data_IF_676033479936
#
_entry.id   IF_676033479936
#
_cell.length_a   1.000
_cell.length_b   1.000
_cell.length_c   1.000
_cell.angle_alpha   90.00
_cell.angle_beta   90.00
_cell.angle_gamma   90.00
#
_symmetry.space_group_name_H-M   'P 1'
#
loop_
_entity.id
_entity.type
_entity.pdbx_description
1 polymer ?
#
# COMPACT_ATOMS: atom_id res chain seq x y z
N UNK A 1 -1.57 -5.69 20.56
CA UNK A 1 -0.26 -5.14 20.49
C UNK A 1 -0.66 -3.76 20.45
N UNK A 2 -0.51 -3.18 21.38
CA UNK A 2 -0.33 -1.10 20.83
C UNK A 2 0.45 -0.72 19.92
N UNK A 3 -0.27 0.30 19.12
CA UNK A 3 1.19 0.79 18.33
C UNK A 3 0.60 2.67 18.50
N UNK A 4 1.17 3.72 17.39
CA UNK A 4 1.16 5.06 17.35
C UNK A 4 0.81 5.28 15.93
N UNK A 5 0.02 6.02 15.33
CA UNK A 5 -0.43 6.82 14.56
C UNK A 5 1.16 6.82 13.37
N UNK A 6 2.11 6.94 13.95
CA UNK A 6 3.28 7.78 13.98
C UNK A 6 3.84 6.28 13.29
N UNK A 7 4.14 5.44 14.15
CA UNK A 7 4.96 3.97 13.89
C UNK A 7 3.93 2.96 12.57
N UNK A 8 2.92 3.42 12.92
CA UNK A 8 2.13 2.84 11.27
C UNK A 8 2.39 3.57 10.30
N UNK A 9 2.40 4.88 10.00
CA UNK A 9 3.13 5.53 8.99
C UNK A 9 4.17 5.44 8.68
N UNK A 10 4.94 5.02 9.26
CA UNK A 10 6.42 4.99 9.10
C UNK A 10 7.03 3.34 8.25
N UNK A 11 5.97 2.50 8.94
CA UNK A 11 5.94 1.35 8.60
C UNK A 11 5.15 1.28 7.12
N UNK A 12 4.50 2.22 6.82
CA UNK A 12 4.18 2.13 5.49
C UNK A 12 4.49 2.71 4.91
N UNK A 13 5.20 3.82 5.09
CA UNK A 13 6.58 4.81 4.53
C UNK A 13 7.38 3.31 3.82
N UNK A 14 7.75 2.27 4.77
CA UNK A 14 8.84 1.12 4.24
C UNK A 14 8.01 0.77 2.77
N UNK A 15 6.73 0.88 2.91
CA UNK A 15 6.39 -0.43 1.23
C UNK A 15 6.00 0.66 0.48
N UNK A 16 5.49 1.90 0.35
CA UNK A 16 5.55 3.12 -0.22
C UNK A 16 6.73 3.48 -0.83
N UNK A 17 7.92 3.61 -0.32
CA UNK A 17 9.31 3.44 -0.99
C UNK A 17 10.50 2.76 -1.59
N UNK A 18 9.41 1.76 -2.07
CA UNK A 18 10.29 -0.19 -2.11
C UNK A 18 11.42 -0.44 -1.24
N UNK A 19 10.86 -0.71 -0.30
CA UNK A 19 11.71 -1.21 1.42
C UNK A 19 12.44 -0.81 1.84
N UNK A 20 12.68 0.41 1.83
CA UNK A 20 13.76 0.72 2.35
C UNK A 20 13.67 1.44 4.26
N UNK A 21 13.87 1.37 5.37
CA UNK A 21 14.02 1.86 6.12
C UNK A 21 13.75 3.38 6.53
N UNK A 22 12.84 4.04 6.76
CA UNK A 22 12.46 5.53 7.16
C UNK A 22 12.33 5.86 8.70
N UNK A 23 13.34 6.33 9.56
CA UNK A 23 13.51 7.15 10.35
C UNK A 23 12.58 8.34 10.71
N UNK A 24 11.31 8.27 10.93
CA UNK A 24 10.28 9.96 10.95
C UNK A 24 11.06 10.74 12.11
N UNK A 25 10.95 11.98 11.19
CA UNK A 25 11.63 13.03 12.10
C UNK A 25 10.56 14.02 11.89
N UNK A 26 10.39 15.07 13.03
CA UNK A 26 9.93 16.44 12.62
C UNK A 26 11.07 17.52 12.86
N UNK A 27 12.22 17.08 13.46
CA UNK A 27 12.95 18.48 13.36
C UNK A 27 14.28 18.21 12.00
N UNK A 28 14.57 19.13 11.53
CA UNK A 28 15.45 18.22 10.24
C UNK A 28 17.04 18.47 10.71
N UNK A 29 17.21 20.09 10.89
CA UNK A 29 18.17 20.58 11.54
C UNK A 29 18.04 21.49 12.84
N UNK A 30 19.16 21.64 13.78
CA UNK A 30 19.42 23.02 14.84
C UNK A 30 20.65 23.69 14.64
N UNK A 31 20.82 24.68 14.55
CA UNK A 31 22.08 25.65 14.25
C UNK A 31 22.00 26.64 15.71
N UNK A 32 23.73 26.78 16.03
CA UNK A 32 23.79 27.86 16.91
C UNK A 32 23.59 29.22 16.12
N UNK A 33 23.96 30.03 17.38
CA UNK A 33 23.67 32.01 16.93
C UNK A 33 24.75 31.96 15.82
N UNK A 34 25.21 31.85 15.58
CA UNK A 34 26.08 31.35 14.35
C UNK A 34 26.22 31.18 12.82
N UNK A 35 25.45 30.10 13.34
CA UNK A 35 24.74 29.66 11.85
C UNK A 35 25.54 28.16 11.81
N UNK A 36 26.36 27.77 12.52
CA UNK A 36 27.11 26.16 13.09
C UNK A 36 25.84 25.21 13.17
N UNK A 37 25.81 24.10 12.28
CA UNK A 37 25.30 23.23 12.45
C UNK A 37 25.41 22.03 13.91
N UNK A 38 24.36 22.20 14.86
CA UNK A 38 24.55 20.88 16.05
C UNK A 38 24.16 19.43 15.90
N UNK A 39 22.81 20.08 15.07
CA UNK A 39 22.16 18.14 15.31
C UNK A 39 21.40 18.38 13.30
N UNK A 40 21.35 17.25 12.66
CA UNK A 40 20.99 17.15 10.98
C UNK A 40 20.78 15.80 11.45
N UNK A 41 19.22 15.85 10.72
CA UNK A 41 18.63 14.47 10.68
C UNK A 41 19.36 13.87 9.74
N UNK A 42 19.15 14.45 8.18
CA UNK A 42 19.66 13.80 6.82
C UNK A 42 20.84 13.59 6.98
N UNK A 43 21.00 12.15 6.86
CA UNK A 43 22.37 11.43 7.23
C UNK A 43 22.91 10.99 5.51
N UNK A 44 22.42 11.05 4.90
CA UNK A 44 22.75 10.99 3.56
C UNK A 44 23.67 12.51 2.93
N UNK A 45 25.03 11.75 2.42
CA UNK A 45 25.81 12.78 2.05
C UNK A 45 25.42 13.12 0.04
N UNK A 46 25.54 14.31 0.35
CA UNK A 46 25.52 15.14 -1.89
C UNK A 46 27.03 14.86 -2.09
N UNK A 47 28.20 14.21 -2.72
CA UNK A 47 28.88 14.45 -3.48
C UNK A 47 28.48 15.49 -4.32
N UNK A 48 29.57 16.44 -4.94
CA UNK A 48 29.07 17.42 -5.46
C UNK A 48 27.67 18.27 -5.37
N UNK A 49 27.05 18.43 -4.44
CA UNK A 49 26.03 19.25 -4.24
C UNK A 49 26.58 20.86 -3.88
N UNK A 50 28.31 21.15 -4.47
CA UNK A 50 28.74 22.51 -3.51
C UNK A 50 28.91 23.24 -5.37
N UNK A 51 28.58 22.94 -6.20
CA UNK A 51 28.66 23.57 -7.73
C UNK A 51 27.82 24.94 -7.67
N UNK A 52 28.43 25.88 -7.73
CA UNK A 52 28.09 27.69 -7.52
C UNK A 52 27.57 28.12 -8.51
N UNK A 53 27.74 27.13 -9.99
CA UNK A 53 26.98 27.87 -11.36
C UNK A 53 26.59 26.42 -12.28
N UNK A 54 26.21 26.13 -12.92
CA UNK A 54 26.38 24.87 -13.68
C UNK A 54 26.92 24.89 -14.74
N UNK A 55 27.58 24.53 -15.22
CA UNK A 55 29.19 23.79 -15.95
C UNK A 55 28.55 23.04 -17.32
N UNK A 56 27.53 22.33 -17.07
CA UNK A 56 27.35 21.36 -17.98
C UNK A 56 27.88 19.80 -17.15
N UNK A 57 28.04 19.96 -15.96
CA UNK A 57 28.15 18.68 -15.34
C UNK A 57 27.07 17.55 -15.22
N UNK A 58 27.29 16.54 -14.59
CA UNK A 58 26.11 15.53 -14.39
C UNK A 58 25.37 16.04 -12.96
N UNK A 59 23.87 15.56 -12.69
CA UNK A 59 23.36 16.03 -11.43
C UNK A 59 23.80 15.21 -10.47
N UNK A 60 24.32 15.97 -9.57
CA UNK A 60 24.72 15.36 -8.56
C UNK A 60 23.76 13.80 -7.85
N UNK A 61 24.46 12.59 -7.89
CA UNK A 61 24.00 11.63 -7.32
C UNK A 61 23.62 11.23 -5.66
N UNK A 62 22.41 11.72 -4.83
CA UNK A 62 22.17 11.96 -3.31
C UNK A 62 22.74 10.12 -2.97
N UNK A 63 23.68 9.24 -2.76
CA UNK A 63 23.74 8.31 -2.45
C UNK A 63 22.71 7.77 -1.34
N UNK A 64 21.63 6.75 -1.15
CA UNK A 64 21.34 6.28 -0.58
C UNK A 64 21.44 5.37 0.16
N UNK A 65 21.86 6.25 1.65
CA UNK A 65 22.83 4.65 2.75
C UNK A 65 21.64 4.17 3.55
N UNK A 66 20.25 4.34 3.52
CA UNK A 66 19.44 3.89 4.27
C UNK A 66 19.08 2.35 3.99
N UNK A 67 18.81 1.13 5.48
CA UNK A 67 18.81 0.16 5.45
C UNK A 67 17.54 -0.16 4.34
N UNK A 68 17.59 -1.54 3.63
CA UNK A 68 17.05 -1.98 2.86
C UNK A 68 16.15 -3.42 3.66
N UNK A 69 14.94 -2.82 4.03
CA UNK A 69 14.23 -3.98 4.96
C UNK A 69 13.33 -4.97 4.09
N UNK A 70 12.80 -4.95 2.77
CA UNK A 70 11.87 -5.34 2.41
C UNK A 70 12.27 -5.40 0.73
N UNK A 71 12.06 -6.86 0.36
CA UNK A 71 12.78 -6.46 -0.65
C UNK A 71 11.57 -5.87 -2.38
N UNK A 72 12.23 -4.98 -2.81
CA UNK A 72 11.59 -4.04 -3.87
C UNK A 72 10.23 -4.28 -4.52
N UNK A 73 10.49 -5.71 -5.08
CA UNK A 73 9.23 -6.28 -6.47
C UNK A 73 8.30 -6.55 -4.75
N UNK A 74 8.60 -7.25 -3.58
CA UNK A 74 7.59 -7.41 -2.70
C UNK A 74 6.58 -6.21 -2.11
N UNK A 75 7.14 -5.15 -2.16
CA UNK A 75 7.07 -3.95 -2.00
C UNK A 75 5.80 -3.38 -2.87
N UNK A 76 6.02 -3.58 -4.07
CA UNK A 76 5.30 -3.47 -4.86
C UNK A 76 4.04 -3.88 -5.28
N UNK A 77 4.68 -5.28 -5.16
CA UNK A 77 3.50 -6.32 -5.10
C UNK A 77 2.17 -5.76 -4.65
N UNK A 78 3.16 -5.71 -3.01
CA UNK A 78 1.85 -5.01 -1.81
C UNK A 78 1.31 -3.75 -2.12
N UNK A 79 1.75 -2.91 -2.66
CA UNK A 79 1.02 -1.85 -3.61
C UNK A 79 0.30 -1.98 -4.29
N UNK A 80 0.26 -2.89 -5.29
CA UNK A 80 -0.25 -3.33 -6.42
C UNK A 80 -1.84 -3.62 -5.65
N UNK A 81 -1.83 -4.47 -4.86
CA UNK A 81 -2.53 -4.60 -4.23
C UNK A 81 -3.67 -4.12 -3.10
N UNK A 82 -2.55 -3.03 -2.86
CA UNK A 82 -3.54 -2.36 -1.88
C UNK A 82 -4.33 -0.97 -2.55
N UNK A 83 -3.68 -0.53 -3.55
CA UNK A 83 -4.67 -0.14 -4.75
C UNK A 83 -5.80 -0.87 -4.97
N UNK A 84 -5.51 -1.94 -4.65
CA UNK A 84 -7.25 -2.69 -5.69
C UNK A 84 -8.08 -2.49 -3.41
N UNK A 85 -7.29 -2.40 -2.68
CA UNK A 85 -8.32 -2.09 -1.42
C UNK A 85 -9.56 -0.77 -1.84
N UNK A 86 -8.64 0.19 -2.45
CA UNK A 86 -9.23 1.94 -2.95
C UNK A 86 -9.94 1.44 -4.45
N UNK A 87 -9.60 0.97 -5.17
CA UNK A 87 -10.24 0.87 -6.13
C UNK A 87 -11.80 -0.14 -6.19
N UNK A 88 -11.12 -1.17 -5.44
CA UNK A 88 -12.48 -2.00 -5.37
C UNK A 88 -12.52 -3.18 -4.38
N UNK A 89 -12.14 -2.39 -3.28
CA UNK A 89 -12.24 -3.11 -2.26
C UNK A 89 -13.00 -2.44 -0.88
N UNK A 90 -12.77 -2.81 0.43
CA UNK A 90 -13.08 -1.83 2.01
C UNK A 90 -13.59 0.15 1.32
N UNK A 91 -12.47 0.29 0.80
CA UNK A 91 -11.93 1.94 0.75
C UNK A 91 -12.68 2.19 -1.24
N UNK A 92 -13.52 1.66 -1.84
CA UNK A 92 -14.06 1.75 -3.10
C UNK A 92 -14.61 2.75 -3.03
N UNK A 93 -14.93 4.17 -3.60
CA UNK A 93 -15.72 5.07 -3.91
C UNK A 93 -15.51 6.35 -2.51
N UNK A 94 -14.90 5.84 -1.58
CA UNK A 94 -14.19 6.53 -0.48
C UNK A 94 -13.29 7.79 -0.98
N UNK A 95 -12.48 7.46 -1.70
CA UNK A 95 -10.95 8.34 -1.92
C UNK A 95 -11.04 8.64 -3.62
N UNK A 96 -12.20 10.14 -3.82
CA UNK A 96 -12.17 10.23 -4.95
C UNK A 96 -10.71 11.28 -5.50
N UNK A 97 -9.97 11.00 -5.48
CA UNK A 97 -9.16 11.98 -6.25
C UNK A 97 -7.86 11.12 -7.31
N UNK A 98 -8.01 12.19 -8.51
CA UNK A 98 -6.86 11.50 -9.59
C UNK A 98 -5.91 11.45 -9.79
N UNK A 99 -5.08 10.48 -8.49
CA UNK A 99 -3.71 10.35 -8.63
C UNK A 99 -3.95 8.87 -8.13
N UNK A 100 -2.84 7.92 -8.30
CA UNK A 100 -2.40 6.52 -7.94
C UNK A 100 -2.65 6.71 -6.03
N UNK A 101 -3.51 5.93 -5.58
CA UNK A 101 -3.45 5.42 -4.18
C UNK A 101 -3.53 4.14 -3.69
N UNK A 102 -2.57 3.80 -2.62
CA UNK A 102 -2.59 2.72 -2.57
C UNK A 102 -2.86 2.93 -0.55
N UNK A 103 -3.78 1.86 -0.04
CA UNK A 103 -4.10 1.93 1.31
C UNK A 103 -5.11 0.70 2.23
N UNK A 104 -5.04 0.69 3.64
CA UNK A 104 -5.87 -0.48 3.88
C UNK A 104 -6.67 0.29 5.21
N UNK A 105 -7.85 -0.27 5.06
CA UNK A 105 -8.79 -0.09 6.56
C UNK A 105 -8.61 -0.52 7.57
N UNK A 106 -8.66 0.01 8.75
CA UNK A 106 -8.23 -0.80 9.77
C UNK A 106 -9.64 -0.57 10.95
N UNK A 107 -10.15 -1.75 11.54
CA UNK A 107 -12.11 -1.47 12.29
C UNK A 107 -11.15 -2.81 13.25
N UNK A 108 -11.50 -1.78 14.83
CA UNK A 108 -11.29 -2.57 15.96
C UNK A 108 -12.44 -3.59 16.06
N UNK A 109 -12.35 -4.87 17.14
CA UNK A 109 -13.28 -5.34 17.66
C UNK A 109 -14.33 -4.41 18.08
N UNK A 110 -15.69 -4.29 17.92
CA UNK A 110 -16.87 -3.72 18.83
C UNK A 110 -17.02 -2.25 17.94
N UNK A 111 -16.00 -1.95 16.79
CA UNK A 111 -16.26 -0.81 16.19
C UNK A 111 -15.47 0.42 16.90
N UNK A 112 -14.67 -0.10 18.41
CA UNK A 112 -14.48 1.27 18.69
C UNK A 112 -12.86 2.09 18.35
N UNK A 113 -12.52 1.38 17.17
CA UNK A 113 -11.28 2.68 16.35
C UNK A 113 -11.30 2.26 14.89
N UNK A 114 -11.37 3.35 14.21
CA UNK A 114 -11.43 3.24 12.63
C UNK A 114 -10.32 3.84 12.15
N UNK A 115 -9.37 2.80 11.54
CA UNK A 115 -8.05 3.01 10.86
C UNK A 115 -8.16 3.19 9.33
N UNK A 116 -7.35 4.21 8.90
CA UNK A 116 -6.91 4.21 7.66
C UNK A 116 -5.57 4.92 7.27
N UNK A 117 -4.95 3.60 6.94
CA UNK A 117 -3.57 4.05 6.51
C UNK A 117 -3.33 3.50 4.87
N UNK A 118 -2.73 5.06 4.46
CA UNK A 118 -2.58 4.75 2.76
C UNK A 118 -1.35 6.01 2.55
N UNK A 119 -1.01 5.79 1.28
CA UNK A 119 -0.35 6.54 0.67
C UNK A 119 -0.63 6.82 -1.04
N UNK A 120 0.33 8.01 -1.79
CA UNK A 120 0.67 7.92 -2.84
C UNK A 120 1.66 7.60 -3.52
N UNK A 121 2.85 7.98 -4.50
CA UNK A 121 4.23 7.81 -4.55
C UNK A 121 4.90 8.39 -3.96
N UNK A 122 4.55 9.86 -3.32
CA UNK A 122 5.16 11.12 -3.01
C UNK A 122 4.83 11.09 -1.20
N UNK A 123 3.57 10.55 -0.91
CA UNK A 123 3.18 11.01 0.57
C UNK A 123 2.80 9.95 0.96
N UNK A 124 3.05 9.86 2.45
CA UNK A 124 2.13 8.39 3.70
C UNK A 124 1.60 9.57 4.48
N UNK A 125 0.13 9.20 4.44
CA UNK A 125 -0.38 9.12 5.99
C UNK A 125 -1.51 8.66 6.21
N UNK A 126 -1.87 8.33 7.49
CA UNK A 126 -2.30 7.53 8.52
C UNK A 126 -3.31 8.20 9.67
N UNK A 127 -4.68 7.49 9.23
CA UNK A 127 -6.03 8.21 10.44
C UNK A 127 -6.48 7.35 11.44
N UNK A 128 -6.01 7.77 12.17
CA UNK A 128 -6.90 7.29 13.46
C UNK A 128 -8.10 7.90 13.48
N UNK A 129 -8.97 6.87 14.45
CA UNK A 129 -9.88 7.57 14.95
C UNK A 129 -10.89 6.79 16.26
N UNK A 130 -10.88 7.43 17.43
CA UNK A 130 -11.66 6.69 18.65
C UNK A 130 -11.74 7.71 19.77
N UNK A 131 -12.19 7.02 20.81
CA UNK A 131 -12.36 8.23 22.00
C UNK A 131 -11.43 8.06 23.04
N UNK A 132 -10.65 8.87 23.38
CA UNK A 132 -9.87 8.76 24.72
C UNK A 132 -9.92 7.44 25.80
N UNK A 133 -11.31 7.57 26.37
CA UNK A 133 -12.11 6.24 26.32
C UNK A 133 -12.69 5.24 25.92
N UNK A 134 -11.92 3.96 25.94
CA UNK A 134 -12.49 2.98 24.71
C UNK A 134 -13.96 2.89 24.82
N UNK A 135 -14.49 3.31 23.59
CA UNK A 135 -16.25 3.09 23.06
C UNK A 135 -16.30 2.85 22.07
N UNK A 136 -17.68 2.30 21.84
CA UNK A 136 -17.90 1.82 20.62
C UNK A 136 -18.12 3.69 19.48
N UNK A 137 -17.85 3.11 18.18
CA UNK A 137 -18.08 4.24 17.55
C UNK A 137 -19.56 4.77 17.17
N UNK A 138 -20.46 3.57 17.18
CA UNK A 138 -21.58 3.25 16.92
C UNK A 138 -21.51 2.47 15.56
N UNK A 139 -22.72 2.16 15.36
CA UNK A 139 -23.13 1.21 14.23
C UNK A 139 -22.80 1.74 12.56
N UNK A 140 -21.71 0.84 12.18
CA UNK A 140 -20.97 1.34 11.09
C UNK A 140 -19.98 2.45 11.13
N UNK A 141 -19.09 2.67 11.92
CA UNK A 141 -18.22 3.54 12.57
C UNK A 141 -16.89 2.68 12.48
N UNK A 142 -16.86 2.76 11.14
CA UNK A 142 -15.67 1.42 10.19
C UNK A 142 -14.74 2.36 9.53
N UNK A 143 -13.57 1.86 9.73
CA UNK A 143 -12.27 3.12 8.76
C UNK A 143 -12.60 2.88 7.38
N UNK A 144 -13.84 2.23 6.47
CA UNK A 144 -13.68 2.32 5.15
C UNK A 144 -15.48 3.64 5.71
N UNK A 145 -15.81 3.86 6.36
CA UNK A 145 -17.07 4.79 6.45
C UNK A 145 -16.64 6.07 7.47
N UNK A 146 -15.89 6.16 8.39
CA UNK A 146 -14.94 7.36 9.04
C UNK A 146 -13.64 7.89 8.62
N UNK A 147 -12.56 7.24 8.19
CA UNK A 147 -11.56 7.11 8.28
C UNK A 147 -10.92 7.30 6.47
N UNK A 148 -11.29 6.46 5.59
CA UNK A 148 -10.80 6.44 4.56
C UNK A 148 -11.70 7.67 3.68
N UNK A 149 -12.67 8.06 3.58
CA UNK A 149 -13.35 9.30 3.19
C UNK A 149 -12.40 10.87 3.90
N UNK A 150 -12.31 10.85 5.22
CA UNK A 150 -11.56 12.26 5.76
C UNK A 150 -9.64 11.92 5.09
N UNK A 151 -9.19 10.37 5.10
CA UNK A 151 -8.14 10.52 4.20
C UNK A 151 -8.12 11.09 2.55
N UNK A 152 -9.67 10.95 1.98
CA UNK A 152 -9.58 11.08 0.75
C UNK A 152 -9.26 12.61 0.29
N UNK A 153 -9.97 13.47 1.85
CA UNK A 153 -10.16 14.88 1.49
C UNK A 153 -8.74 15.58 1.60
N UNK A 154 -8.13 15.07 2.93
CA UNK A 154 -6.37 15.34 2.62
C UNK A 154 -5.91 15.13 1.65
N UNK A 155 -5.87 14.36 1.00
CA UNK A 155 -5.35 13.42 -0.05
C UNK A 155 -5.63 14.62 -1.15
N UNK A 156 -6.71 14.78 -1.52
CA UNK A 156 -7.33 16.23 -2.51
C UNK A 156 -7.10 17.52 -2.29
N UNK A 157 -6.52 17.96 -0.75
CA UNK A 157 -6.04 18.78 -0.94
C UNK A 157 -4.50 18.80 -0.60
N UNK A 158 -3.56 17.65 -0.06
CA UNK A 158 -2.48 18.14 -0.58
C UNK A 158 -2.10 17.66 -2.09
N UNK A 159 -2.29 17.18 -3.04
CA UNK A 159 -2.86 16.94 -4.44
C UNK A 159 -2.41 17.96 -4.58
N UNK A 160 -2.98 19.40 -4.40
CA UNK A 160 -2.74 20.66 -4.92
C UNK A 160 -1.67 21.37 -5.08
N UNK A 161 -0.43 20.71 -4.52
CA UNK A 161 0.90 21.01 -3.79
C UNK A 161 2.08 19.81 -4.54
N UNK A 162 1.76 18.60 -5.16
CA UNK A 162 2.15 17.55 -5.13
C UNK A 162 2.21 17.66 -6.53
N UNK A 163 3.16 16.71 -7.24
CA UNK A 163 3.25 16.48 -9.06
C UNK A 163 3.13 15.14 -8.83
N UNK A 164 1.80 15.24 -10.05
CA UNK A 164 1.25 13.74 -10.36
C UNK A 164 2.69 12.90 -10.51
N UNK A 165 2.44 11.83 -10.21
CA UNK A 165 3.68 10.64 -10.38
C UNK A 165 2.88 9.16 -9.89
N UNK A 166 3.80 8.03 -10.09
CA UNK A 166 3.17 7.01 -10.40
C UNK A 166 4.18 5.81 -9.37
N UNK A 167 3.31 5.31 -9.11
CA UNK A 167 4.36 3.93 -8.70
C UNK A 167 5.27 3.41 -8.96
N UNK A 168 6.69 3.57 -8.78
CA UNK A 168 8.18 3.02 -9.28
C UNK A 168 7.77 1.31 -9.52
N UNK A 169 7.97 0.75 -10.98
CA UNK A 169 7.34 -0.87 -11.04
C UNK A 169 9.36 -0.97 -10.91
N UNK A 170 9.64 -2.26 -10.23
CA UNK A 170 10.61 -2.52 -10.09
C UNK A 170 11.10 -3.10 -11.07
N UNK A 171 12.39 -3.22 -12.11
CA UNK A 171 13.24 -3.90 -13.19
C UNK A 171 12.56 -5.54 -12.70
N UNK A 172 12.00 -6.18 -13.86
CA UNK A 172 11.84 -7.76 -13.97
C UNK A 172 10.14 -7.91 -13.31
N UNK A 173 9.28 -6.98 -13.17
CA UNK A 173 8.17 -7.46 -12.62
C UNK A 173 7.11 -7.82 -13.95
N UNK A 174 6.38 -8.66 -13.60
CA UNK A 174 5.53 -8.83 -14.65
C UNK A 174 4.25 -8.98 -14.49
N UNK A 175 3.53 -8.58 -15.01
CA UNK A 175 2.11 -7.87 -15.00
C UNK A 175 1.31 -9.26 -15.53
N UNK A 176 -0.12 -10.05 -14.77
CA UNK A 176 -0.58 -10.91 -15.33
C UNK A 176 -1.78 -10.89 -15.63
N UNK A 177 -2.95 -10.51 -16.31
CA UNK A 177 -4.11 -10.94 -15.93
C UNK A 177 -4.97 -12.06 -15.03
N UNK A 178 -5.50 -11.61 -13.94
CA UNK A 178 -6.00 -12.58 -13.20
C UNK A 178 -7.21 -12.62 -12.73
N UNK A 179 -8.06 -13.59 -12.91
CA UNK A 179 -9.57 -13.67 -12.66
C UNK A 179 -9.23 -13.34 -10.80
N UNK A 180 -10.06 -12.18 -10.71
CA UNK A 180 -10.10 -12.19 -9.29
C UNK A 180 -10.35 -12.88 -8.47
N UNK A 181 -11.93 -13.90 -8.65
CA UNK A 181 -12.55 -14.29 -8.09
C UNK A 181 -11.68 -15.72 -7.50
N UNK A 182 -11.26 -16.71 -9.09
CA UNK A 182 -10.55 -17.84 -8.73
C UNK A 182 -8.69 -17.78 -8.04
N UNK A 183 -8.59 -16.61 -8.92
CA UNK A 183 -7.08 -15.99 -8.47
C UNK A 183 -6.11 -16.94 -9.76
N UNK A 184 -6.78 -17.56 -10.53
CA UNK A 184 -5.88 -17.86 -11.86
C UNK A 184 -5.57 -16.71 -12.56
N UNK A 185 -4.82 -17.00 -13.87
CA UNK A 185 -4.81 -16.20 -15.14
C UNK A 185 -5.95 -16.60 -16.01
N UNK A 186 -6.35 -15.16 -16.36
CA UNK A 186 -7.68 -15.06 -17.02
C UNK A 186 -7.55 -14.95 -17.97
N UNK A 187 -8.65 -15.87 -19.22
CA UNK A 187 -8.64 -16.09 -20.28
C UNK A 187 -9.09 -14.42 -21.25
N UNK A 188 -8.79 -14.13 -22.19
CA UNK A 188 -9.23 -13.02 -22.92
C UNK A 188 -10.99 -13.05 -23.13
N UNK A 189 -11.22 -11.81 -22.08
CA UNK A 189 -12.28 -11.22 -22.36
C UNK A 189 -13.17 -11.94 -21.01
N UNK A 190 -12.49 -12.83 -20.48
CA UNK A 190 -13.13 -13.20 -19.17
C UNK A 190 -13.49 -12.11 -18.23
N UNK A 191 -15.01 -11.67 -17.55
CA UNK A 191 -15.46 -10.74 -16.50
C UNK A 191 -14.35 -10.99 -15.52
N UNK A 192 -14.31 -9.78 -14.37
CA UNK A 192 -13.89 -9.64 -13.49
C UNK A 192 -12.22 -9.91 -13.14
N UNK A 193 -11.90 -9.73 -14.25
CA UNK A 193 -10.32 -9.87 -14.87
C UNK A 193 -9.92 -8.53 -13.93
N UNK A 194 -8.90 -8.64 -13.60
CA UNK A 194 -7.77 -7.48 -12.72
C UNK A 194 -6.05 -8.03 -13.27
N UNK A 195 -5.46 -6.80 -13.50
CA UNK A 195 -3.97 -6.78 -13.68
C UNK A 195 -2.96 -7.35 -11.91
N UNK A 196 -2.33 -7.82 -11.84
CA UNK A 196 -1.94 -8.36 -10.96
C UNK A 196 -0.20 -8.07 -11.53
N UNK A 197 0.55 -7.68 -10.25
CA UNK A 197 1.61 -7.72 -10.53
C UNK A 197 2.63 -8.81 -9.99
N UNK A 198 3.29 -9.41 -10.25
CA UNK A 198 4.20 -10.68 -10.35
C UNK A 198 5.80 -10.81 -10.15
N UNK A 199 6.43 -11.11 -9.23
CA UNK A 199 7.78 -11.31 -9.19
C UNK A 199 8.09 -12.99 -10.41
N UNK A 200 9.71 -12.61 -11.49
CA UNK A 200 10.22 -13.57 -12.10
C UNK A 200 10.04 -14.79 -11.35
N UNK A 201 9.49 -15.80 -12.42
CA UNK A 201 9.15 -16.76 -11.87
C UNK A 201 7.88 -17.01 -10.69
N UNK A 202 7.05 -16.32 -10.54
CA UNK A 202 6.11 -16.19 -9.59
C UNK A 202 5.11 -15.82 -10.35
N UNK A 203 3.77 -16.55 -10.41
CA UNK A 203 2.46 -16.51 -11.29
C UNK A 203 1.39 -16.73 -10.46
N UNK A 204 0.16 -16.51 -10.92
CA UNK A 204 -1.11 -16.86 -10.35
C UNK A 204 -0.66 -18.29 -10.71
N UNK A 205 -1.29 -19.19 -9.32
CA UNK A 205 -1.50 -21.00 -9.63
C UNK A 205 -2.27 -21.24 -10.69
N UNK A 206 -1.42 -21.96 -11.77
CA UNK A 206 -2.01 -23.31 -12.52
C UNK A 206 -2.65 -23.85 -11.92
N UNK A 207 -3.62 -24.35 -10.82
CA UNK A 207 -4.61 -25.18 -10.13
C UNK A 207 -4.97 -24.69 -9.16
N UNK A 208 -6.10 -24.85 -8.69
CA UNK A 208 -6.74 -24.67 -7.13
C UNK A 208 -6.80 -26.03 -6.45
N UNK A 209 -6.20 -26.10 -5.37
CA UNK A 209 -5.82 -27.02 -4.18
C UNK A 209 -6.79 -26.62 -2.97
N UNK A 210 -8.37 -27.21 -2.79
CA UNK A 210 -9.16 -27.26 -1.60
C UNK A 210 -8.69 -27.75 -0.39
N UNK A 211 -7.98 -27.76 0.20
CA UNK A 211 -7.93 -28.38 1.60
C UNK A 211 -8.44 -29.40 1.90
N UNK A 212 -8.42 -30.94 1.90
CA UNK A 212 -8.87 -31.54 2.15
C UNK A 212 -9.47 -32.32 0.32
N UNK A 213 -9.10 -32.11 -0.55
CA UNK A 213 -9.22 -33.11 -1.55
C UNK A 213 -8.07 -33.83 -2.39
N UNK A 214 -7.95 -34.81 -2.28
CA UNK A 214 -6.96 -35.77 -2.62
C UNK A 214 -6.82 -35.51 -4.12
N UNK A 215 -5.96 -34.59 -4.93
CA UNK A 215 -6.29 -34.69 -6.40
C UNK A 215 -6.03 -33.38 -6.96
N UNK A 216 -5.03 -33.13 -8.34
CA UNK A 216 -5.29 -32.49 -8.97
C UNK A 216 -6.84 -32.13 -10.05
N UNK A 217 -7.78 -30.86 -9.41
CA UNK A 217 -9.05 -30.68 -9.79
C UNK A 217 -9.35 -29.86 -10.63
N UNK A 218 -9.98 -29.91 -12.02
CA UNK A 218 -10.38 -28.93 -12.88
C UNK A 218 -11.14 -27.72 -12.39
N UNK A 219 -11.28 -26.61 -13.04
CA UNK A 219 -11.61 -25.35 -12.55
C UNK A 219 -13.40 -25.82 -12.27
N UNK A 220 -14.37 -26.42 -14.07
CA UNK A 220 -15.76 -27.25 -13.79
C UNK A 220 -15.53 -28.42 -12.52
N UNK A 221 -14.42 -29.75 -12.36
CA UNK A 221 -14.96 -30.67 -10.74
C UNK A 221 -14.84 -29.81 -9.76
N UNK A 222 -14.05 -28.55 -9.25
CA UNK A 222 -13.93 -28.14 -7.98
C UNK A 222 -15.21 -27.27 -7.94
N UNK A 223 -16.41 -26.65 -8.79
CA UNK A 223 -17.74 -26.14 -9.08
C UNK A 223 -18.72 -26.90 -8.91
N UNK A 224 -18.54 -28.32 -9.04
CA UNK A 224 -19.22 -29.59 -9.09
C UNK A 224 -18.82 -30.39 -7.62
N UNK A 225 -17.63 -30.01 -7.03
CA UNK A 225 -17.20 -30.99 -5.77
C UNK A 225 -16.75 -30.33 -4.07
N UNK A 226 -17.12 -29.16 -4.41
CA UNK A 226 -16.76 -28.32 -3.09
C UNK A 226 -17.98 -27.43 -2.84
N UNK A 227 -19.15 -27.78 -1.99
CA UNK A 227 -19.92 -26.82 -1.65
C UNK A 227 -19.25 -25.42 -1.06
N UNK A 228 -18.29 -25.29 -0.23
CA UNK A 228 -17.50 -24.52 -0.01
C UNK A 228 -16.43 -23.73 -0.96
N UNK A 229 -16.28 -24.11 -1.85
CA UNK A 229 -15.77 -22.85 -3.17
C UNK A 229 -16.80 -22.74 -3.51
N UNK A 230 -17.89 -23.28 -3.84
CA UNK A 230 -19.19 -22.53 -4.66
C UNK A 230 -19.43 -21.55 -3.81
N UNK A 231 -19.50 -21.48 -2.02
CA UNK A 231 -19.83 -20.32 -1.47
C UNK A 231 -19.23 -19.64 -1.08
N UNK A 232 -17.82 -19.63 -1.14
CA UNK A 232 -16.80 -18.79 -0.86
C UNK A 232 -17.02 -17.85 -2.49
N UNK A 233 -17.36 -18.43 -3.75
CA UNK A 233 -17.08 -17.81 -4.69
C UNK A 233 -18.70 -16.70 -4.74
N UNK A 234 -19.67 -17.19 -4.13
CA UNK A 234 -21.58 -16.93 -4.69
C UNK A 234 -21.53 -16.39 -3.41
N UNK A 235 -21.12 -16.07 -2.63
CA UNK A 235 -20.91 -15.70 -0.84
C UNK A 235 -20.47 -14.23 -1.14
N UNK A 236 -19.85 -13.84 -1.65
CA UNK A 236 -19.04 -12.01 -1.86
C UNK A 236 -18.47 -12.20 -0.43
N UNK A 237 -17.98 -13.03 -0.27
CA UNK A 237 -16.81 -13.43 1.21
C UNK A 237 -15.72 -12.36 1.15
N UNK A 238 -15.64 -11.07 1.13
CA UNK A 238 -14.27 -10.90 1.01
C UNK A 238 -13.22 -11.61 1.57
N UNK A 239 -12.17 -12.27 1.46
CA UNK A 239 -10.93 -12.45 0.90
C UNK A 239 -10.23 -12.93 2.79
N UNK A 240 -9.83 -14.41 2.57
CA UNK A 240 -8.49 -14.56 3.09
C UNK A 240 -8.09 -16.25 2.52
N UNK A 241 -7.45 -15.53 1.35
CA UNK A 241 -6.84 -17.08 0.84
C UNK A 241 -5.79 -16.05 -0.37
#
# INVERSE_FOLDING_TARGET
>A
GETTVMRMVSAYSVIANGGKQIKPTLIDRIQDRYGKTIFRHEERACEGCNATSWQNQDEPVIVDNREQVLDPMTAYQTTSMLEGVVQRGTAAGKIKVDLPVAGKTGTTNDEKDAWFVGYTPDMVAGLYIGFDSPAPLGRGGTGGSLSAPIFGEFIADAAKHLQPSKFIVPAGMNFVAVNRKTGMAAAEGEPDTIMEAFKPGTGPADSFSVIGAEGYMSQEDILKTSPQAQQAITGGGGGLY
#
